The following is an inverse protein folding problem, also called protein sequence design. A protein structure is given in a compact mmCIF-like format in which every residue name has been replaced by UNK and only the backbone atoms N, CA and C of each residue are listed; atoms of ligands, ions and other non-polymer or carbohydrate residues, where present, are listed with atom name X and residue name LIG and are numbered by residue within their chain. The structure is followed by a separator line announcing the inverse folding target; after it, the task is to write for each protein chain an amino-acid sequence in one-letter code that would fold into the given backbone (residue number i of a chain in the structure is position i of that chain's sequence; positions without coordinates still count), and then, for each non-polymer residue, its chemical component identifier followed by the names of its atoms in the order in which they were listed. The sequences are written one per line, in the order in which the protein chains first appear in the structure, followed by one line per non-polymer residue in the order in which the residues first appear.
data_IF_965980932410
#
_entry.id   IF_965980932410
#
_cell.length_a   1.000
_cell.length_b   1.000
_cell.length_c   1.000
_cell.angle_alpha   90.00
_cell.angle_beta   90.00
_cell.angle_gamma   90.00
#
_symmetry.space_group_name_H-M   'P 1'
#
loop_
_entity.id
_entity.type
_entity.pdbx_description
1 polymer ?
#
# COMPACT_ATOMS: atom_id res chain seq x y z
N UNK A 1 -5.64 10.15 1.25
CA UNK A 1 -6.04 8.55 0.66
C UNK A 1 -7.89 8.56 0.75
N UNK A 2 -8.06 7.43 0.06
CA UNK A 2 -10.07 7.66 0.01
C UNK A 2 -10.66 6.70 0.22
N UNK A 3 -9.86 5.62 0.05
CA UNK A 3 -10.51 3.68 0.09
C UNK A 3 -9.49 3.52 0.73
N UNK A 4 -8.09 3.50 1.48
CA UNK A 4 -7.62 2.55 2.15
C UNK A 4 -6.65 1.53 1.90
N UNK A 5 -7.95 0.65 0.87
CA UNK A 5 -8.17 -0.37 0.11
C UNK A 5 -6.43 -1.24 0.06
N UNK A 6 -5.88 -2.23 0.92
CA UNK A 6 -4.64 -2.95 0.18
C UNK A 6 -5.38 -3.71 -1.02
N UNK A 7 -3.93 -3.09 -2.06
CA UNK A 7 -4.06 -3.91 -3.47
C UNK A 7 -2.61 -4.92 -3.10
N UNK A 8 -2.88 -5.84 -4.36
CA UNK A 8 -1.93 -6.66 -4.53
C UNK A 8 -1.05 -5.90 -5.88
N UNK A 9 -0.05 -6.17 -5.64
CA UNK A 9 0.90 -5.87 -7.13
C UNK A 9 0.14 -6.08 -8.48
N UNK A 10 0.07 -7.48 -8.19
CA UNK A 10 -0.79 -8.36 -9.43
C UNK A 10 -1.91 -7.24 -10.10
N UNK A 11 -2.36 -6.76 -9.30
CA UNK A 11 -3.86 -5.67 -9.54
C UNK A 11 -3.18 -4.24 -10.33
N UNK A 12 -2.27 -4.49 -10.36
CA UNK A 12 -1.95 -3.10 -11.10
C UNK A 12 -1.35 -2.85 -12.32
N UNK A 13 -1.87 -4.19 -12.77
CA UNK A 13 -0.53 -4.64 -14.17
C UNK A 13 -0.72 -3.30 -15.29
N UNK A 14 -2.08 -2.62 -15.29
CA UNK A 14 -3.13 -1.78 -16.28
C UNK A 14 -2.38 0.05 -15.44
N UNK A 15 -1.66 -0.10 -14.51
CA UNK A 15 -0.79 0.81 -14.26
C UNK A 15 -1.47 1.72 -12.61
N UNK A 16 -0.70 2.28 -12.33
CA UNK A 16 -0.42 3.18 -11.01
C UNK A 16 -2.14 3.95 -10.54
N UNK A 17 -3.05 3.02 -11.06
CA UNK A 17 -4.48 3.14 -10.07
C UNK A 17 -5.35 1.90 -9.62
N UNK A 18 -5.64 2.55 -7.90
CA UNK A 18 -6.63 1.74 -7.47
C UNK A 18 -7.78 0.80 -8.76
N UNK A 19 -8.00 0.34 -8.04
CA UNK A 19 -9.14 -0.77 -9.05
C UNK A 19 -10.04 -0.39 -8.68
N UNK A 20 -10.28 0.11 -7.25
CA UNK A 20 -12.01 0.58 -6.17
C UNK A 20 -11.97 2.09 -6.78
N UNK A 21 -11.00 2.75 -5.92
CA UNK A 21 -11.78 4.28 -5.72
C UNK A 21 -11.02 5.01 -7.55
N UNK A 22 -10.03 4.35 -8.25
CA UNK A 22 -9.37 4.92 -9.40
C UNK A 22 -8.21 6.32 -9.53
N UNK A 23 -7.80 6.77 -7.81
CA UNK A 23 -7.05 6.96 -7.78
C UNK A 23 -5.77 6.99 -8.21
N UNK A 24 -5.31 7.35 -7.86
CA UNK A 24 -3.24 7.18 -8.64
C UNK A 24 -2.55 6.91 -7.43
N UNK A 25 -3.11 7.73 -6.28
CA UNK A 25 -1.85 7.29 -4.65
C UNK A 25 -2.54 6.20 -4.10
N UNK A 26 -0.90 5.34 -3.99
CA UNK A 26 -0.93 4.13 -3.54
C UNK A 26 0.05 4.73 -1.91
N UNK A 27 -0.07 3.53 -0.56
CA UNK A 27 0.79 3.59 -0.28
C UNK A 27 1.36 2.20 -0.03
N UNK A 28 2.89 1.88 0.91
CA UNK A 28 3.07 0.44 0.34
C UNK A 28 2.93 0.18 2.01
N UNK A 29 1.99 -1.00 2.36
CA UNK A 29 1.44 -1.33 3.58
C UNK A 29 3.13 -1.76 4.76
N UNK A 30 3.59 -1.60 5.84
CA UNK A 30 3.99 -1.83 6.56
C UNK A 30 4.47 -3.50 6.32
N UNK A 31 6.18 -3.75 6.65
CA UNK A 31 6.23 -4.93 6.18
C UNK A 31 6.15 -5.82 7.87
N UNK A 32 5.78 -6.75 7.72
CA UNK A 32 5.47 -7.60 9.09
C UNK A 32 6.68 -7.99 9.78
N UNK A 33 8.30 -7.62 8.84
CA UNK A 33 9.08 -7.53 9.92
C UNK A 33 9.27 -6.32 10.53
N UNK A 34 8.90 -6.33 11.96
CA UNK A 34 9.42 -5.27 13.15
C UNK A 34 10.52 -5.13 12.70
N UNK A 35 10.75 -3.64 13.19
CA UNK A 35 12.14 -2.74 13.05
C UNK A 35 12.09 -3.10 14.44
N UNK A 36 13.48 -3.90 15.48
CA UNK A 36 14.04 -3.76 16.72
C UNK A 36 14.50 -2.20 17.11
N UNK A 37 14.21 -1.73 17.90
CA UNK A 37 14.43 -0.52 18.31
C UNK A 37 15.00 -0.62 19.94
N UNK A 38 15.89 -0.13 20.22
CA UNK A 38 16.55 0.15 21.66
C UNK A 38 15.64 1.25 22.05
N UNK A 39 15.37 1.27 22.75
CA UNK A 39 15.06 2.02 24.34
C UNK A 39 15.93 2.80 24.92
N UNK A 40 15.90 3.52 25.23
CA UNK A 40 16.97 4.38 26.24
C UNK A 40 17.03 4.45 27.42
#
# INVERSE_FOLDING_TARGET
MKCGATVKSTDLDLGVRCPFCRYRVLMKVRPPIVKRIKAR
#
